data_IF_878395047195
#
_entry.id   IF_878395047195
#
_cell.length_a   1.000
_cell.length_b   1.000
_cell.length_c   1.000
_cell.angle_alpha   90.00
_cell.angle_beta   90.00
_cell.angle_gamma   90.00
#
_symmetry.space_group_name_H-M   'P 1'
#
loop_
_entity.id
_entity.type
_entity.pdbx_description
1 polymer ?
#
# COMPACT_ATOMS: atom_id res chain seq x y z
N UNK A 1 50.02 45.10 10.60
CA UNK A 1 49.79 45.63 11.89
C UNK A 1 48.98 44.85 12.72
N UNK A 2 49.38 43.91 13.07
CA UNK A 2 50.22 42.63 12.82
C UNK A 2 49.26 41.48 13.01
N UNK A 3 49.56 40.42 12.75
CA UNK A 3 50.77 39.75 13.14
C UNK A 3 50.82 38.88 14.37
N UNK A 4 49.83 38.08 15.02
CA UNK A 4 50.41 36.42 14.66
C UNK A 4 51.74 36.43 15.96
N UNK A 5 51.07 35.78 17.14
CA UNK A 5 51.68 34.75 18.08
C UNK A 5 50.63 33.50 18.18
N UNK A 6 50.92 32.17 17.97
CA UNK A 6 52.12 31.60 18.42
C UNK A 6 52.40 30.82 19.20
N UNK A 7 51.87 29.61 19.22
CA UNK A 7 52.04 28.54 20.33
C UNK A 7 51.73 27.43 19.71
N UNK A 8 52.90 26.64 19.09
CA UNK A 8 52.68 25.27 18.95
C UNK A 8 53.01 24.43 20.72
N UNK A 9 52.34 24.09 21.36
CA UNK A 9 51.81 22.99 22.25
C UNK A 9 52.07 21.47 21.84
N UNK A 10 53.21 20.92 22.10
CA UNK A 10 53.53 19.81 22.46
C UNK A 10 53.00 18.25 21.58
N UNK A 11 53.38 17.84 21.18
CA UNK A 11 52.84 16.48 20.36
C UNK A 11 52.55 15.37 21.88
N UNK A 12 51.75 16.01 22.68
CA UNK A 12 50.77 14.49 23.55
C UNK A 12 50.39 13.89 22.36
N UNK A 13 50.52 12.66 21.47
CA UNK A 13 49.89 11.39 21.38
C UNK A 13 48.66 11.23 22.66
N UNK A 14 47.38 11.94 22.10
CA UNK A 14 46.25 11.32 22.89
C UNK A 14 46.13 9.93 22.50
N UNK A 15 46.32 8.82 23.39
CA UNK A 15 45.73 7.54 22.93
C UNK A 15 44.28 7.74 22.98
N UNK A 16 43.44 7.03 21.59
CA UNK A 16 42.03 7.32 21.33
C UNK A 16 41.56 5.99 22.50
N UNK A 17 41.22 6.60 23.51
CA UNK A 17 40.34 5.84 24.60
C UNK A 17 39.63 4.66 24.02
N UNK A 18 39.56 2.96 24.26
CA UNK A 18 38.40 2.62 24.13
C UNK A 18 37.04 3.65 24.01
N UNK A 19 36.23 2.95 23.32
CA UNK A 19 34.97 3.57 22.78
C UNK A 19 33.64 3.62 24.18
N UNK A 20 33.88 2.35 25.21
CA UNK A 20 33.34 2.05 26.28
C UNK A 20 33.56 3.13 27.53
N UNK A 21 34.72 3.53 27.45
CA UNK A 21 35.13 4.37 28.18
C UNK A 21 34.91 6.06 28.05
N UNK A 22 35.01 6.24 26.36
CA UNK A 22 34.39 7.72 26.06
C UNK A 22 33.34 7.55 26.32
N UNK A 23 32.17 6.70 25.95
CA UNK A 23 30.39 6.59 26.12
C UNK A 23 30.57 6.66 28.00
N UNK A 24 31.38 6.21 28.70
CA UNK A 24 31.57 6.80 30.06
C UNK A 24 31.69 8.06 30.47
N UNK A 25 32.89 8.12 30.16
CA UNK A 25 33.17 9.91 30.51
C UNK A 25 31.72 10.79 29.41
N UNK A 26 31.70 10.94 28.74
CA UNK A 26 30.30 11.66 28.27
C UNK A 26 28.93 11.53 29.16
N UNK A 27 28.77 10.07 29.02
CA UNK A 27 27.54 9.69 30.17
C UNK A 27 27.37 10.21 31.76
N UNK A 28 29.17 10.52 32.37
CA UNK A 28 29.24 10.94 33.28
C UNK A 28 29.20 12.80 33.47
N UNK A 29 29.02 13.32 32.47
CA UNK A 29 29.01 14.83 32.74
C UNK A 29 27.56 15.42 31.97
N UNK A 30 27.16 14.27 31.48
CA UNK A 30 25.86 13.85 30.83
C UNK A 30 24.18 14.26 31.93
N UNK A 31 23.99 15.62 32.04
CA UNK A 31 22.94 16.06 32.91
C UNK A 31 21.46 15.38 32.19
N UNK A 32 20.65 14.02 32.56
CA UNK A 32 19.77 13.66 32.31
C UNK A 32 18.33 14.65 32.68
N UNK A 33 18.34 16.09 31.65
CA UNK A 33 17.05 16.47 31.66
C UNK A 33 15.79 16.06 32.00
N UNK A 34 14.93 16.79 32.66
CA UNK A 34 13.20 16.27 32.96
C UNK A 34 12.31 16.25 31.47
N UNK A 35 11.28 15.09 31.84
CA UNK A 35 10.67 15.35 30.55
C UNK A 35 9.94 16.31 30.77
N UNK A 36 9.47 16.96 29.51
CA UNK A 36 8.44 17.93 28.93
C UNK A 36 7.20 17.20 28.47
N UNK A 37 5.99 17.69 28.79
CA UNK A 37 4.83 17.13 27.38
C UNK A 37 5.08 18.00 26.29
N UNK A 38 5.00 17.57 25.22
CA UNK A 38 4.74 18.65 23.99
C UNK A 38 3.91 17.94 23.17
N UNK A 39 3.33 18.69 22.39
CA UNK A 39 2.18 18.19 21.19
C UNK A 39 3.23 16.98 20.34
N UNK A 40 2.62 16.48 19.45
CA UNK A 40 3.04 16.15 18.32
C UNK A 40 4.02 16.82 17.47
N UNK A 41 3.58 17.70 17.17
CA UNK A 41 3.94 18.88 16.06
C UNK A 41 5.46 19.51 16.75
N UNK A 42 5.34 19.57 18.17
CA UNK A 42 7.01 20.48 18.76
C UNK A 42 7.12 19.11 19.02
N UNK A 43 7.25 17.51 18.87
CA UNK A 43 8.18 16.44 19.17
C UNK A 43 9.76 16.40 18.40
N UNK A 44 9.69 17.26 16.92
CA UNK A 44 10.26 17.33 16.34
C UNK A 44 11.75 17.53 16.68
N UNK A 45 12.67 16.63 16.41
CA UNK A 45 14.33 16.71 17.44
C UNK A 45 14.10 16.31 18.73
N UNK A 46 13.36 16.17 19.19
CA UNK A 46 13.58 15.62 20.73
C UNK A 46 13.22 13.89 20.91
N UNK A 47 14.31 13.10 21.92
CA UNK A 47 14.27 11.23 21.76
C UNK A 47 12.72 11.21 23.16
N UNK A 48 12.15 10.11 23.00
CA UNK A 48 11.40 9.67 24.08
C UNK A 48 11.87 9.22 25.29
N UNK A 49 10.88 9.79 26.29
CA UNK A 49 11.61 10.11 27.54
C UNK A 49 10.89 8.04 28.53
N UNK A 50 10.00 7.52 27.27
CA UNK A 50 9.52 5.52 27.61
C UNK A 50 9.37 5.46 26.41
N UNK A 51 9.06 4.04 26.99
CA UNK A 51 8.87 3.45 25.90
C UNK A 51 7.08 3.71 25.40
N UNK A 52 6.92 3.54 23.99
CA UNK A 52 4.75 3.73 23.84
C UNK A 52 4.99 2.47 22.99
N UNK A 53 4.03 2.18 23.67
CA UNK A 53 2.70 0.99 23.66
C UNK A 53 1.26 1.67 22.87
N UNK A 54 0.97 0.90 21.59
CA UNK A 54 -0.26 0.58 20.71
C UNK A 54 -1.67 0.65 21.95
N UNK A 55 -2.50 1.18 22.11
CA UNK A 55 -3.45 0.70 22.81
C UNK A 55 -4.77 -0.56 22.84
N UNK A 56 -4.53 -0.62 20.93
CA UNK A 56 -5.47 -1.93 20.47
C UNK A 56 -4.18 -2.45 19.80
N UNK A 57 -4.77 -3.97 19.53
CA UNK A 57 -4.28 -4.67 18.86
C UNK A 57 -4.32 -4.51 17.37
N UNK A 58 -3.03 -3.92 16.12
CA UNK A 58 -2.97 -3.95 14.86
C UNK A 58 -2.22 -5.12 14.13
N UNK A 59 -2.78 -6.17 13.44
CA UNK A 59 -4.63 -5.85 13.31
C UNK A 59 -5.28 -6.34 14.69
N UNK A 60 -7.15 -6.08 14.22
CA UNK A 60 -7.81 -5.67 15.23
C UNK A 60 -8.02 -7.46 15.11
N UNK A 61 -7.57 -8.40 15.06
CA UNK A 61 -7.98 -9.64 14.50
C UNK A 61 -6.47 -10.47 15.01
N UNK A 62 -6.96 -11.75 15.31
CA UNK A 62 -4.89 -12.83 15.49
C UNK A 62 -5.16 -13.23 14.10
N UNK A 63 -3.94 -12.52 13.30
CA UNK A 63 -3.45 -12.95 12.04
C UNK A 63 -2.01 -12.94 12.57
N UNK A 64 -1.35 -13.75 11.76
CA UNK A 64 -0.01 -13.95 11.93
C UNK A 64 0.59 -12.79 10.75
N UNK A 65 1.30 -12.30 11.06
CA UNK A 65 1.64 -11.35 10.22
C UNK A 65 3.24 -11.12 9.45
N UNK A 66 3.88 -12.76 10.09
CA UNK A 66 4.76 -13.66 9.44
C UNK A 66 4.77 -14.92 9.56
N UNK A 67 5.32 -15.75 9.02
CA UNK A 67 4.83 -17.22 9.40
C UNK A 67 5.10 -17.34 10.32
N UNK A 68 4.69 -18.49 10.81
CA UNK A 68 4.37 -18.57 12.90
C UNK A 68 4.33 -20.31 12.77
N UNK A 69 3.56 -20.05 14.19
CA UNK A 69 3.16 -21.79 14.81
C UNK A 69 2.06 -21.67 15.66
N UNK A 70 0.98 -22.16 15.56
CA UNK A 70 -0.03 -22.68 15.89
C UNK A 70 0.19 -23.50 17.33
N UNK A 71 -0.22 -22.99 18.47
CA UNK A 71 0.03 -23.62 19.48
C UNK A 71 -1.06 -23.59 20.83
N UNK A 72 -0.63 -24.51 21.96
CA UNK A 72 -1.55 -24.43 22.84
C UNK A 72 -1.01 -23.82 23.57
N UNK A 73 -2.02 -22.72 24.34
CA UNK A 73 -1.64 -21.47 24.81
C UNK A 73 -0.98 -22.04 26.44
N UNK A 74 -1.68 -22.82 27.11
CA UNK A 74 -0.88 -23.83 27.94
C UNK A 74 1.01 -23.98 28.14
N UNK A 75 0.94 -24.40 27.22
CA UNK A 75 2.35 -25.24 26.86
C UNK A 75 3.41 -24.30 27.46
N UNK A 76 3.26 -22.62 26.97
CA UNK A 76 4.24 -22.30 27.20
C UNK A 76 5.51 -22.29 26.50
N UNK A 77 6.68 -21.24 26.45
CA UNK A 77 8.01 -21.51 25.98
C UNK A 77 8.56 -22.99 25.35
N UNK A 78 9.26 -23.32 24.43
CA UNK A 78 9.55 -24.31 24.72
C UNK A 78 10.01 -24.76 23.19
N UNK A 79 10.70 -25.78 23.33
CA UNK A 79 10.96 -26.63 22.03
C UNK A 79 10.00 -27.63 21.78
N UNK A 80 9.20 -28.28 20.45
CA UNK A 80 7.77 -28.72 20.34
C UNK A 80 8.18 -29.29 19.18
N UNK A 81 7.73 -30.84 18.51
CA UNK A 81 7.38 -31.31 17.73
C UNK A 81 6.65 -30.25 16.97
N UNK A 82 7.02 -30.24 14.99
CA UNK A 82 6.36 -29.88 14.56
C UNK A 82 5.38 -30.97 13.64
N UNK A 83 3.57 -30.90 13.93
CA UNK A 83 2.51 -32.16 13.53
C UNK A 83 2.13 -32.05 12.64
N UNK A 84 1.81 -30.57 11.62
CA UNK A 84 1.45 -30.42 10.36
C UNK A 84 2.05 -29.14 9.97
N UNK A 85 2.43 -28.63 8.78
CA UNK A 85 2.38 -27.42 8.29
C UNK A 85 1.11 -27.09 7.38
N UNK A 86 0.29 -25.70 7.81
CA UNK A 86 -0.09 -25.32 7.09
C UNK A 86 0.33 -24.09 5.84
N UNK A 87 0.14 -24.84 4.77
CA UNK A 87 1.23 -24.12 3.87
C UNK A 87 -0.18 -24.07 2.83
N UNK A 88 0.40 -23.14 1.93
CA UNK A 88 -0.62 -22.59 0.70
C UNK A 88 -0.90 -24.11 -0.71
N UNK A 89 -2.20 -24.24 -0.42
CA UNK A 89 -2.40 -25.78 -1.02
C UNK A 89 -2.30 -27.05 -0.16
N UNK A 90 -2.13 -27.07 1.02
CA UNK A 90 -2.24 -28.39 2.29
C UNK A 90 -2.81 -27.95 3.28
N UNK A 91 -3.81 -27.45 3.57
CA UNK A 91 -4.59 -26.70 4.22
C UNK A 91 -4.22 -27.15 6.40
N UNK A 92 -3.46 -28.30 6.43
CA UNK A 92 -3.73 -29.13 7.41
C UNK A 92 -5.06 -29.73 8.39
N UNK A 93 -6.04 -30.23 7.21
CA UNK A 93 -7.21 -30.13 7.35
C UNK A 93 -7.38 -31.83 8.46
N UNK A 94 -8.08 -31.65 9.31
CA UNK A 94 -8.13 -32.88 9.88
C UNK A 94 -6.93 -33.35 10.83
N UNK A 95 -6.02 -32.48 11.23
CA UNK A 95 -5.23 -32.02 12.46
C UNK A 95 -5.45 -31.07 13.56
N UNK A 96 -5.68 -31.63 14.54
CA UNK A 96 -6.03 -30.70 15.76
C UNK A 96 -4.17 -30.63 16.69
N UNK A 97 -3.75 -29.59 17.08
CA UNK A 97 -2.93 -28.95 17.95
C UNK A 97 -3.12 -29.55 19.37
N UNK A 98 -2.55 -30.56 19.47
CA UNK A 98 -2.12 -31.04 20.86
C UNK A 98 -1.42 -30.61 21.58
N UNK A 99 -1.49 -30.31 23.53
CA UNK A 99 -0.54 -29.74 24.14
C UNK A 99 0.58 -31.01 23.95
N UNK A 100 2.22 -30.04 24.19
CA UNK A 100 3.22 -30.37 23.52
C UNK A 100 3.34 -30.34 21.96
N UNK A 101 2.72 -30.32 21.31
CA UNK A 101 3.09 -30.33 19.72
C UNK A 101 2.38 -28.49 19.45
N UNK A 102 2.97 -28.69 17.85
CA UNK A 102 2.73 -27.43 17.43
C UNK A 102 2.43 -27.39 16.29
N UNK A 103 1.56 -26.84 15.23
CA UNK A 103 1.79 -26.74 13.79
C UNK A 103 2.12 -25.69 13.25
N UNK A 104 2.94 -25.67 11.66
CA UNK A 104 3.71 -24.84 11.30
C UNK A 104 2.66 -23.95 9.95
N UNK A 105 2.58 -22.67 10.42
CA UNK A 105 1.30 -21.80 9.38
C UNK A 105 2.31 -20.73 8.78
N UNK A 106 2.59 -21.37 7.39
CA UNK A 106 2.66 -19.82 6.42
C UNK A 106 1.69 -19.09 6.09
N UNK A 107 2.33 -17.73 5.73
CA UNK A 107 1.71 -16.77 5.16
C UNK A 107 0.92 -17.14 3.90
N UNK A 108 -0.08 -17.78 3.85
CA UNK A 108 -0.59 -18.17 2.70
C UNK A 108 -2.51 -18.41 2.15
N UNK A 109 -2.44 -17.93 1.52
CA UNK A 109 -4.17 -18.01 0.78
C UNK A 109 -4.46 -18.67 -1.01
N UNK A 110 -5.38 -19.46 -1.18
CA UNK A 110 -5.42 -20.10 -2.57
C UNK A 110 -4.98 -18.50 -4.07
N UNK A 111 -3.60 -18.63 -3.64
CA UNK A 111 -3.19 -18.34 -5.32
C UNK A 111 -3.61 -19.69 -6.03
N UNK A 112 -3.36 -19.92 -7.30
CA UNK A 112 -3.61 -21.13 -8.26
C UNK A 112 -2.21 -21.46 -8.13
N UNK A 113 -1.83 -23.37 -8.58
CA UNK A 113 -0.90 -23.66 -8.77
C UNK A 113 0.26 -23.48 -9.60
N UNK A 114 -0.22 -22.48 -10.79
CA UNK A 114 0.56 -21.82 -11.44
C UNK A 114 1.60 -20.80 -11.14
N UNK A 115 0.31 -19.86 -10.98
CA UNK A 115 0.68 -18.61 -10.23
C UNK A 115 1.89 -18.83 -8.84
N UNK A 116 1.40 -19.62 -8.39
CA UNK A 116 2.21 -20.11 -7.20
C UNK A 116 3.60 -20.48 -7.30
N UNK A 117 3.86 -21.40 -8.15
CA UNK A 117 5.15 -22.01 -8.70
C UNK A 117 6.55 -20.81 -9.29
N UNK A 118 5.51 -19.58 -9.15
CA UNK A 118 6.63 -18.14 -10.04
C UNK A 118 7.34 -17.50 -8.99
N UNK A 119 6.69 -17.70 -7.48
CA UNK A 119 6.91 -16.79 -6.02
C UNK A 119 7.60 -17.85 -5.27
N UNK A 120 8.41 -16.77 -4.89
CA UNK A 120 8.93 -16.96 -3.22
C UNK A 120 9.24 -15.91 -2.48
N UNK A 121 8.68 -16.34 -1.46
CA UNK A 121 9.07 -15.17 -0.35
C UNK A 121 10.06 -15.26 0.67
N UNK A 122 10.22 -14.95 1.88
CA UNK A 122 11.34 -15.02 2.99
C UNK A 122 11.87 -16.02 3.10
N UNK A 123 10.77 -17.29 3.02
CA UNK A 123 10.65 -18.19 4.16
C UNK A 123 11.74 -18.99 2.18
N UNK A 124 10.82 -18.90 1.55
CA UNK A 124 11.31 -19.85 0.42
C UNK A 124 12.52 -19.20 0.24
N UNK A 125 13.01 -17.85 -0.38
CA UNK A 125 14.26 -17.43 -0.37
C UNK A 125 15.36 -18.21 0.37
N UNK A 126 15.27 -18.47 2.06
CA UNK A 126 16.13 -18.59 2.67
C UNK A 126 17.08 -20.21 2.22
N UNK A 127 15.87 -20.99 1.52
CA UNK A 127 15.94 -22.15 1.03
C UNK A 127 16.66 -22.21 0.19
N UNK A 128 15.74 -21.23 -1.12
CA UNK A 128 16.73 -20.93 -2.31
C UNK A 128 18.25 -20.45 -2.12
N UNK A 129 18.94 -19.88 -1.07
CA UNK A 129 20.01 -19.25 -1.19
C UNK A 129 21.14 -20.66 -0.71
N UNK A 130 20.29 -21.53 0.28
CA UNK A 130 21.04 -22.64 1.02
C UNK A 130 21.16 -23.89 -0.68
N UNK A 131 20.07 -23.95 -1.84
CA UNK A 131 20.34 -24.63 -2.34
C UNK A 131 21.36 -24.42 -3.15
N UNK A 132 21.53 -23.01 -3.68
CA UNK A 132 22.84 -22.33 -4.66
C UNK A 132 24.03 -22.64 -3.84
N UNK A 133 24.22 -22.55 -2.69
CA UNK A 133 25.32 -22.51 -1.47
C UNK A 133 25.85 -23.96 -1.33
N UNK A 134 24.62 -25.26 -1.51
CA UNK A 134 25.20 -26.45 -1.23
C UNK A 134 25.59 -26.91 -3.18
N UNK A 135 24.85 -26.46 -4.14
CA UNK A 135 25.27 -26.23 -5.41
C UNK A 135 27.22 -26.10 -5.59
N UNK A 136 26.98 -25.10 -5.27
CA UNK A 136 28.67 -24.42 -5.14
C UNK A 136 29.64 -25.24 -4.19
N UNK A 137 29.18 -26.01 -3.25
CA UNK A 137 29.90 -27.29 -2.83
C UNK A 137 29.73 -28.17 -3.63
N UNK A 138 29.40 -28.61 -4.48
CA UNK A 138 29.24 -29.84 -5.39
C UNK A 138 27.85 -30.76 -4.34
N UNK A 139 27.16 -30.49 -4.41
CA UNK A 139 25.39 -30.84 -3.73
C UNK A 139 24.58 -30.31 -4.18
N UNK A 140 23.67 -30.86 -5.51
CA UNK A 140 23.21 -30.21 -6.02
C UNK A 140 21.64 -31.11 -5.87
N UNK A 141 20.84 -30.05 -5.39
CA UNK A 141 19.56 -30.64 -5.32
C UNK A 141 18.50 -30.42 -6.29
N UNK A 142 18.78 -31.96 -7.32
CA UNK A 142 18.02 -31.66 -8.35
C UNK A 142 16.52 -32.05 -8.79
N UNK A 143 15.98 -32.22 -7.97
CA UNK A 143 14.16 -32.07 -7.66
C UNK A 143 14.69 -30.40 -8.07
N UNK A 144 15.08 -29.69 -6.54
CA UNK A 144 14.54 -28.06 -6.52
C UNK A 144 15.32 -27.67 -7.67
N UNK A 145 16.37 -27.84 -8.22
CA UNK A 145 16.47 -26.93 -9.37
C UNK A 145 16.08 -27.25 -11.10
N UNK A 146 15.12 -28.27 -11.17
CA UNK A 146 14.35 -29.20 -12.38
C UNK A 146 12.81 -28.25 -11.96
N UNK A 147 12.18 -28.15 -10.79
CA UNK A 147 10.97 -27.53 -10.00
C UNK A 147 11.36 -26.27 -10.66
N UNK A 148 12.17 -25.61 -9.94
CA UNK A 148 12.44 -23.51 -10.49
C UNK A 148 12.44 -23.86 -11.96
N UNK A 149 13.75 -24.78 -12.54
CA UNK A 149 13.52 -24.67 -13.95
C UNK A 149 12.00 -25.04 -14.45
N UNK A 150 11.20 -25.96 -14.39
CA UNK A 150 9.54 -25.98 -14.66
C UNK A 150 8.98 -24.58 -14.29
N UNK A 151 8.78 -24.17 -13.41
CA UNK A 151 8.08 -22.88 -12.92
C UNK A 151 8.79 -21.69 -13.66
N UNK A 152 9.85 -21.12 -14.02
CA UNK A 152 10.16 -20.79 -15.17
C UNK A 152 9.68 -20.53 -16.45
N UNK A 153 9.88 -21.79 -16.52
CA UNK A 153 9.20 -22.03 -18.63
C UNK A 153 7.78 -21.85 -18.55
N UNK A 154 7.20 -22.45 -17.29
CA UNK A 154 5.44 -22.36 -17.21
C UNK A 154 5.23 -20.85 -17.29
N UNK A 155 6.34 -19.90 -16.37
CA UNK A 155 5.64 -18.22 -16.55
C UNK A 155 5.90 -18.15 -18.18
N UNK A 156 6.99 -17.72 -18.72
CA UNK A 156 7.22 -17.62 -19.93
C UNK A 156 6.34 -18.28 -20.74
N UNK A 157 5.65 -19.31 -20.82
CA UNK A 157 5.06 -19.91 -21.69
C UNK A 157 2.98 -19.52 -21.50
N UNK A 158 3.07 -18.81 -20.16
CA UNK A 158 1.89 -18.62 -20.02
C UNK A 158 0.80 -17.74 -20.56
N UNK A 159 -0.12 -17.76 -21.13
CA UNK A 159 -0.99 -16.98 -22.12
C UNK A 159 -1.29 -15.78 -21.08
N UNK A 160 -1.56 -15.90 -19.50
CA UNK A 160 -1.27 -15.24 -18.19
C UNK A 160 -0.80 -14.34 -18.42
N UNK A 161 0.34 -14.51 -18.40
CA UNK A 161 1.53 -13.28 -18.63
C UNK A 161 1.72 -12.13 -20.10
N UNK A 162 1.28 -12.55 -20.73
CA UNK A 162 1.75 -11.72 -22.36
C UNK A 162 -0.19 -11.77 -22.73
N UNK A 163 -0.02 -10.37 -23.41
CA UNK A 163 -1.33 -10.34 -24.06
C UNK A 163 -1.19 -9.41 -25.36
N UNK A 164 -1.17 -9.68 -26.41
CA UNK A 164 -0.68 -9.44 -27.75
C UNK A 164 -0.95 -7.52 -28.08
N UNK A 165 -2.94 -7.92 -27.64
CA UNK A 165 -3.39 -6.46 -28.03
C UNK A 165 -2.78 -5.57 -26.93
N UNK A 166 -2.62 -5.78 -25.75
CA UNK A 166 -2.03 -5.20 -24.88
C UNK A 166 -0.79 -4.49 -24.81
N UNK A 167 0.46 -5.36 -25.71
CA UNK A 167 1.52 -5.14 -26.37
C UNK A 167 1.22 -3.94 -27.32
N UNK A 168 0.17 -3.98 -28.23
CA UNK A 168 0.16 -3.38 -29.51
C UNK A 168 -0.15 -1.92 -29.10
N UNK A 169 -1.55 -1.89 -28.25
CA UNK A 169 -2.00 -0.53 -27.46
C UNK A 169 -1.08 -0.05 -27.05
N UNK A 170 -0.01 -0.58 -26.52
CA UNK A 170 1.43 0.24 -25.80
C UNK A 170 2.23 0.85 -26.50
N UNK A 171 2.30 0.12 -27.70
CA UNK A 171 3.07 0.10 -28.56
C UNK A 171 2.37 1.53 -29.46
N UNK A 172 1.08 1.06 -29.27
CA UNK A 172 0.08 2.63 -30.31
C UNK A 172 0.61 3.58 -29.65
N UNK A 173 0.68 3.83 -28.36
CA UNK A 173 0.76 5.45 -27.73
C UNK A 173 1.87 6.25 -28.17
N UNK A 174 1.04 7.46 -28.50
CA UNK A 174 1.80 8.55 -29.78
C UNK A 174 2.39 9.77 -28.29
N UNK A 175 3.36 10.26 -28.53
CA UNK A 175 3.95 11.56 -27.65
C UNK A 175 2.47 12.45 -27.36
N UNK A 176 1.98 12.57 -28.39
CA UNK A 176 0.52 13.63 -28.35
C UNK A 176 -0.45 12.90 -27.37
N UNK A 177 -0.72 11.41 -27.39
CA UNK A 177 -1.54 11.26 -26.17
C UNK A 177 -1.38 11.50 -24.88
N UNK A 178 0.14 12.13 -24.47
CA UNK A 178 0.25 12.40 -22.99
C UNK A 178 0.39 13.87 -23.25
N UNK A 179 -0.44 14.58 -23.67
CA UNK A 179 -1.22 15.54 -23.88
C UNK A 179 -2.43 15.92 -24.20
N UNK A 180 -3.34 16.98 -23.30
CA UNK A 180 -4.73 17.32 -23.53
C UNK A 180 -4.62 18.35 -24.71
N UNK A 181 -5.12 18.36 -25.71
CA UNK A 181 -5.03 18.77 -26.92
C UNK A 181 -5.62 20.09 -27.11
N UNK A 182 -6.06 20.73 -26.06
CA UNK A 182 -6.67 21.99 -25.98
C UNK A 182 -5.43 22.82 -24.20
N UNK A 183 -5.83 24.42 -24.62
CA UNK A 183 -4.65 24.92 -23.93
C UNK A 183 -5.13 25.03 -22.32
N UNK A 184 -4.21 25.42 -22.19
CA UNK A 184 -4.68 25.56 -20.52
C UNK A 184 -5.68 26.88 -20.13
N UNK A 185 -5.99 27.83 -20.55
CA UNK A 185 -6.48 29.02 -20.62
C UNK A 185 -7.60 28.73 -21.13
N UNK A 186 -8.35 27.93 -22.45
CA UNK A 186 -9.22 27.79 -22.68
C UNK A 186 -10.19 26.86 -21.65
N UNK A 187 -9.47 25.44 -21.03
CA UNK A 187 -9.87 24.84 -20.44
C UNK A 187 -10.21 25.76 -18.87
N UNK A 188 -9.16 26.42 -18.29
CA UNK A 188 -9.94 27.29 -17.09
C UNK A 188 -11.19 28.00 -17.51
N UNK A 189 -11.37 28.47 -18.95
CA UNK A 189 -12.57 29.75 -18.87
C UNK A 189 -13.65 28.26 -19.42
N UNK A 190 -13.55 27.40 -19.72
CA UNK A 190 -14.72 26.65 -20.09
C UNK A 190 -14.92 25.54 -18.33
N UNK A 191 -14.26 25.64 -17.73
CA UNK A 191 -14.45 24.98 -16.24
C UNK A 191 -14.92 26.43 -15.55
N UNK A 192 -14.41 27.41 -15.00
CA UNK A 192 -15.52 28.49 -14.78
C UNK A 192 -17.20 28.69 -14.92
N UNK A 193 -17.05 28.79 -16.71
CA UNK A 193 -18.45 28.64 -16.90
C UNK A 193 -19.45 27.76 -16.56
N UNK A 194 -18.43 26.08 -16.34
CA UNK A 194 -19.55 25.43 -16.45
C UNK A 194 -19.64 24.73 -14.77
N UNK A 195 -18.96 25.26 -14.12
CA UNK A 195 -18.50 25.18 -12.55
C UNK A 195 -19.35 25.80 -12.00
N UNK A 196 -18.82 27.09 -12.39
CA UNK A 196 -19.09 28.59 -11.45
C UNK A 196 -19.10 28.36 -10.08
N UNK A 197 -17.47 28.02 -9.68
CA UNK A 197 -17.05 27.89 -8.54
C UNK A 197 -16.53 29.22 -7.78
N UNK A 198 -16.37 29.80 -6.53
CA UNK A 198 -16.45 31.37 -6.18
C UNK A 198 -14.79 31.42 -5.93
N UNK A 199 -14.31 32.34 -5.75
CA UNK A 199 -12.69 33.01 -6.04
C UNK A 199 -11.82 31.97 -5.39
N UNK A 200 -12.50 31.32 -4.11
CA UNK A 200 -11.70 30.23 -3.13
C UNK A 200 -12.32 29.41 -2.80
N UNK A 201 -12.26 28.17 -3.80
CA UNK A 201 -13.17 27.10 -3.93
C UNK A 201 -13.02 25.77 -2.88
N UNK A 202 -13.30 25.83 -2.07
CA UNK A 202 -13.49 24.49 -1.11
C UNK A 202 -13.61 22.93 -1.57
N UNK A 203 -12.83 22.37 -0.93
CA UNK A 203 -13.44 20.83 -0.97
C UNK A 203 -12.24 19.84 -0.45
N UNK A 204 -12.38 18.64 -0.36
CA UNK A 204 -11.70 17.59 0.53
C UNK A 204 -11.13 16.44 -0.28
N UNK A 205 -10.01 15.53 -0.19
CA UNK A 205 -9.14 14.92 -0.71
C UNK A 205 -9.77 13.80 -1.56
N UNK A 206 -10.93 12.98 -0.46
CA UNK A 206 -11.36 11.45 -0.85
C UNK A 206 -11.94 11.04 0.24
N UNK A 207 -11.18 10.29 1.09
CA UNK A 207 -11.58 9.61 1.74
C UNK A 207 -12.24 9.93 3.03
N UNK A 208 -13.13 9.46 3.52
CA UNK A 208 -14.08 9.72 4.92
C UNK A 208 -13.61 8.33 6.08
N UNK A 209 -13.76 9.45 7.03
CA UNK A 209 -13.60 8.27 8.39
C UNK A 209 -14.00 6.88 8.11
N UNK A 210 -12.73 5.86 8.11
CA UNK A 210 -13.53 4.48 8.01
C UNK A 210 -13.87 3.50 9.28
N UNK A 211 -15.01 3.72 9.60
CA UNK A 211 -15.99 3.57 10.78
C UNK A 211 -15.77 1.75 11.17
N UNK A 212 -16.03 1.49 12.38
CA UNK A 212 -15.93 0.31 12.77
C UNK A 212 -17.07 -1.01 11.91
N UNK A 213 -18.28 -0.25 11.79
CA UNK A 213 -19.54 -0.58 11.51
C UNK A 213 -18.58 -0.75 9.48
N UNK A 214 -18.71 0.08 8.76
CA UNK A 214 -18.11 -0.34 7.63
C UNK A 214 -16.99 -1.52 7.48
N UNK A 215 -16.05 -1.50 8.01
CA UNK A 215 -15.38 -2.04 8.01
C UNK A 215 -15.58 -3.93 8.52
N UNK A 216 -16.62 -4.09 9.38
CA UNK A 216 -17.52 -5.08 9.61
C UNK A 216 -18.10 -5.46 8.34
N UNK A 217 -19.20 -4.37 7.70
CA UNK A 217 -19.88 -4.52 6.38
C UNK A 217 -19.06 -5.15 5.18
N UNK A 218 -17.70 -4.61 4.95
CA UNK A 218 -17.16 -5.47 3.97
C UNK A 218 -16.38 -6.07 3.98
N UNK A 219 -15.91 -6.75 5.43
CA UNK A 219 -15.70 -8.04 5.60
C UNK A 219 -17.07 -9.11 5.57
N UNK A 220 -17.79 -8.75 6.06
CA UNK A 220 -19.04 -9.56 5.80
C UNK A 220 -19.52 -9.92 4.57
N UNK A 221 -18.98 -8.82 3.70
CA UNK A 221 -19.09 -9.17 1.91
C UNK A 221 -18.20 -9.92 1.62
N UNK A 222 -16.76 -9.99 1.80
CA UNK A 222 -15.74 -10.14 1.13
C UNK A 222 -15.90 -11.96 1.70
N UNK A 223 -16.72 -11.93 2.98
CA UNK A 223 -16.57 -13.48 3.27
C UNK A 223 -18.08 -13.86 2.75
N UNK A 224 -18.70 -13.59 1.69
CA UNK A 224 -19.65 -13.70 1.44
C UNK A 224 -21.08 -14.36 2.26
N UNK A 225 -21.47 -13.37 3.14
CA UNK A 225 -22.24 -13.16 4.58
C UNK A 225 -23.39 -12.31 3.99
N UNK A 226 -23.26 -11.50 3.81
CA UNK A 226 -24.24 -10.52 2.96
C UNK A 226 -24.30 -10.50 1.69
N UNK A 227 -25.52 -10.00 0.74
CA UNK A 227 -25.51 -10.11 -0.39
C UNK A 227 -25.19 -8.68 -1.15
N UNK A 228 -24.90 -8.32 -2.06
CA UNK A 228 -24.62 -7.49 -2.63
C UNK A 228 -25.91 -6.21 -2.77
N UNK A 229 -26.63 -6.72 -2.52
CA UNK A 229 -27.55 -5.37 -2.38
C UNK A 229 -27.71 -5.01 -0.78
N UNK A 230 -27.37 -5.73 0.13
CA UNK A 230 -27.45 -5.50 1.26
C UNK A 230 -25.96 -4.53 1.42
N UNK A 231 -24.92 -5.03 0.96
CA UNK A 231 -23.85 -4.47 0.42
C UNK A 231 -23.70 -3.06 0.23
N UNK A 232 -24.67 -2.80 -1.25
CA UNK A 232 -24.69 -1.61 -1.48
C UNK A 232 -25.87 -0.35 -0.92
N UNK A 233 -26.66 -0.97 -0.18
CA UNK A 233 -27.14 0.01 0.64
C UNK A 233 -26.56 0.53 1.85
N UNK A 234 -25.86 -0.53 2.44
CA UNK A 234 -25.11 0.09 3.15
C UNK A 234 -23.97 0.99 3.15
N UNK A 235 -23.06 0.97 1.88
CA UNK A 235 -22.17 1.92 1.12
C UNK A 235 -22.91 3.61 0.85
N UNK A 236 -24.45 3.14 0.15
CA UNK A 236 -25.16 4.01 0.17
C UNK A 236 -25.66 5.19 1.07
N UNK A 237 -25.84 4.69 2.11
CA UNK A 237 -26.24 5.12 3.22
C UNK A 237 -25.29 5.77 3.89
N UNK A 238 -23.43 5.61 3.82
CA UNK A 238 -22.66 6.14 4.45
C UNK A 238 -22.89 7.22 3.12
N UNK A 239 -22.39 7.44 2.04
CA UNK A 239 -22.28 8.52 0.68
C UNK A 239 -23.52 9.43 1.27
N UNK A 240 -24.49 8.84 1.92
CA UNK A 240 -25.78 10.12 2.13
C UNK A 240 -25.36 10.77 3.61
N UNK A 241 -24.64 9.85 4.56
CA UNK A 241 -24.00 10.93 5.49
C UNK A 241 -23.33 11.86 5.11
N UNK A 242 -21.98 11.37 4.36
CA UNK A 242 -20.75 11.99 3.80
C UNK A 242 -20.95 13.10 3.38
N UNK A 243 -21.90 13.20 1.48
CA UNK A 243 -22.44 14.19 0.95
C UNK A 243 -23.16 15.20 1.69
N UNK A 244 -23.99 14.96 2.64
CA UNK A 244 -24.91 15.95 3.74
C UNK A 244 -24.11 16.60 4.62
N UNK A 245 -23.14 15.86 4.95
CA UNK A 245 -21.99 16.62 6.09
C UNK A 245 -21.21 17.59 5.21
N UNK A 246 -20.51 17.34 4.08
CA UNK A 246 -19.83 18.22 3.52
C UNK A 246 -20.95 19.93 2.86
N UNK A 247 -22.15 19.37 2.53
CA UNK A 247 -23.26 20.58 2.19
C UNK A 247 -23.64 20.99 3.30
N UNK A 248 -24.09 20.83 4.28
CA UNK A 248 -23.96 21.18 6.12
C UNK A 248 -22.66 21.93 6.38
N UNK A 249 -21.47 22.15 6.07
CA UNK A 249 -19.75 22.84 5.66
C UNK A 249 -20.33 23.40 4.90
N UNK A 250 -20.66 23.44 3.64
CA UNK A 250 -20.46 24.43 3.17
C UNK A 250 -19.46 24.49 1.50
N UNK A 251 -19.24 23.22 1.09
CA UNK A 251 -18.23 23.05 0.64
C UNK A 251 -18.59 22.68 -0.93
N UNK A 252 -17.63 23.46 -1.27
CA UNK A 252 -18.00 23.51 -3.15
C UNK A 252 -17.73 22.15 -3.89
N UNK A 253 -17.31 21.41 -4.03
CA UNK A 253 -16.67 20.21 -4.15
C UNK A 253 -16.58 19.59 -3.56
N UNK A 254 -17.17 18.45 -4.01
CA UNK A 254 -17.45 17.07 -2.69
C UNK A 254 -16.85 15.93 -3.40
N UNK A 255 -16.97 15.21 -2.17
CA UNK A 255 -16.29 13.75 -2.27
C UNK A 255 -17.07 12.42 -1.52
N UNK A 256 -17.43 11.21 -2.16
CA UNK A 256 -18.24 10.66 -1.76
C UNK A 256 -17.71 9.78 -0.67
N UNK A 257 -16.41 10.07 -0.01
CA UNK A 257 -15.65 9.25 1.06
C UNK A 257 -15.25 8.13 0.78
N UNK A 258 -15.14 7.42 -0.10
CA UNK A 258 -14.09 6.10 -0.27
C UNK A 258 -14.64 5.05 0.37
N UNK A 259 -16.35 4.76 0.88
CA UNK A 259 -16.66 3.77 1.84
C UNK A 259 -16.57 2.24 1.25
N UNK A 260 -16.84 2.63 -0.14
CA UNK A 260 -16.60 1.35 -0.45
C UNK A 260 -14.98 0.41 -0.65
N UNK A 261 -13.88 1.12 -0.46
CA UNK A 261 -12.79 1.03 -0.69
C UNK A 261 -11.72 0.27 0.51
N UNK A 262 -11.19 -0.42 0.91
CA UNK A 262 -10.14 -0.84 1.57
C UNK A 262 -8.86 -0.24 1.64
N UNK A 263 -8.82 -0.02 0.73
CA UNK A 263 -6.85 0.50 -0.02
C UNK A 263 -6.78 0.83 -1.01
N UNK A 264 -6.07 1.81 -1.36
CA UNK A 264 -6.16 2.71 -2.65
C UNK A 264 -5.28 2.05 -3.95
N UNK A 265 -4.74 0.82 -3.65
CA UNK A 265 -4.11 -0.04 -4.64
C UNK A 265 -4.84 -1.83 -4.93
N UNK A 266 -5.35 -1.97 -3.62
CA UNK A 266 -5.79 -3.25 -3.60
C UNK A 266 -7.22 -3.20 -4.17
N UNK A 267 -7.95 -1.81 -3.96
CA UNK A 267 -9.46 -1.90 -4.89
C UNK A 267 -9.07 -1.06 -6.18
N UNK A 268 -7.91 -0.96 -6.65
CA UNK A 268 -8.17 -1.33 -8.60
C UNK A 268 -7.69 -2.38 -8.75
N UNK A 269 -6.45 -2.87 -8.16
CA UNK A 269 -5.96 -4.48 -9.02
C UNK A 269 -6.58 -5.38 -8.92
N UNK A 270 -7.79 -5.57 -7.58
CA UNK A 270 -8.66 -6.32 -6.90
C UNK A 270 -9.91 -6.66 -8.92
N UNK A 271 -9.81 -5.25 -9.58
CA UNK A 271 -10.60 -5.43 -10.68
C UNK A 271 -10.33 -4.93 -12.38
N UNK A 272 -8.22 -5.52 -11.95
CA UNK A 272 -7.61 -5.43 -13.31
C UNK A 272 -7.13 -6.77 -13.26
N UNK A 273 -6.76 -7.33 -14.77
CA UNK A 273 -6.40 -8.06 -14.93
C UNK A 273 -4.83 -8.20 -14.86
N UNK A 274 -4.32 -9.26 -14.57
CA UNK A 274 -2.47 -9.16 -14.27
C UNK A 274 -2.45 -9.20 -12.97
N UNK A 275 -3.04 -9.01 -12.28
CA UNK A 275 -2.89 -8.60 -11.07
C UNK A 275 -3.34 -10.10 -10.16
N UNK A 276 -2.76 -10.36 -9.06
CA UNK A 276 -2.97 -11.21 -7.87
C UNK A 276 -2.79 -10.56 -6.71
N UNK A 277 -3.49 -11.53 -5.93
CA UNK A 277 -3.58 -10.79 -4.39
C UNK A 277 -3.45 -12.22 -3.19
N UNK A 278 -2.35 -11.61 -2.41
CA UNK A 278 -2.19 -12.56 -1.24
C UNK A 278 -3.28 -12.38 -0.22
N UNK A 279 -3.55 -13.06 0.93
CA UNK A 279 -4.44 -12.71 2.00
C UNK A 279 -3.12 -12.36 3.33
N UNK A 280 -2.32 -13.12 3.21
CA UNK A 280 -1.11 -12.81 4.03
C UNK A 280 0.03 -12.62 3.70
N UNK A 281 0.60 -12.38 2.79
CA UNK A 281 1.31 -11.62 1.99
C UNK A 281 1.41 -10.23 2.94
N UNK A 282 1.73 -10.22 3.78
CA UNK A 282 2.00 -8.44 4.48
C UNK A 282 3.38 -8.22 4.35
N UNK A 283 3.99 -6.61 4.02
CA UNK A 283 5.13 -6.33 4.54
C UNK A 283 4.69 -5.13 4.98
N UNK A 284 5.72 -4.67 6.32
CA UNK A 284 5.81 -3.67 7.29
C UNK A 284 6.09 -2.53 5.89
N UNK A 285 5.56 -1.13 6.69
CA UNK A 285 5.32 0.17 5.86
C UNK A 285 5.96 1.21 6.66
N UNK A 286 5.54 1.12 7.94
CA UNK A 286 6.01 2.12 9.26
C UNK A 286 5.29 1.64 10.58
N UNK A 287 6.06 1.26 11.59
CA UNK A 287 5.98 0.75 12.86
C UNK A 287 5.01 -0.24 12.57
N UNK A 288 4.09 -0.30 13.40
CA UNK A 288 2.91 -1.21 13.31
C UNK A 288 2.22 -1.74 12.24
N UNK A 289 1.83 -0.77 11.26
CA UNK A 289 1.28 -0.45 10.02
C UNK A 289 2.42 -1.60 8.97
N UNK A 290 1.41 -2.60 8.36
CA UNK A 290 1.65 -3.75 7.32
C UNK A 290 0.74 -2.97 6.36
N UNK A 291 0.99 -3.01 5.14
CA UNK A 291 0.69 -3.16 3.50
C UNK A 291 0.46 -4.67 3.37
N UNK A 292 -0.36 -5.10 2.17
CA UNK A 292 -0.59 -6.37 1.73
C UNK A 292 -0.59 -5.95 0.02
N UNK A 293 1.05 -5.66 -0.63
CA UNK A 293 1.17 -5.31 -2.38
C UNK A 293 0.80 -6.46 -2.87
N UNK A 294 -0.70 -5.92 -3.77
CA UNK A 294 -0.98 -6.81 -5.21
C UNK A 294 0.22 -6.88 -5.71
N UNK A 295 0.36 -8.23 -6.51
CA UNK A 295 1.18 -8.92 -7.39
C UNK A 295 0.84 -8.38 -8.83
N UNK A 296 1.76 -8.21 -9.52
CA UNK A 296 1.55 -7.79 -11.52
C UNK A 296 2.48 -9.12 -11.80
N UNK A 297 1.83 -10.06 -12.48
CA UNK A 297 2.30 -11.19 -12.66
C UNK A 297 1.88 -11.34 -13.89
N UNK A 298 0.97 -10.42 -14.81
CA UNK A 298 0.03 -10.48 -16.45
C UNK A 298 0.30 -8.92 -16.74
N UNK A 299 0.33 -8.97 -18.45
CA UNK A 299 -0.35 -7.89 -18.60
C UNK A 299 -1.55 -7.07 -18.48
N UNK A 300 -1.23 -6.15 -18.21
CA UNK A 300 -2.93 -5.49 -17.55
C UNK A 300 -3.68 -5.13 -18.23
N UNK A 301 -4.87 -5.19 -18.00
CA UNK A 301 -5.97 -4.53 -18.61
C UNK A 301 -7.06 -4.14 -17.78
N UNK A 302 -8.02 -3.27 -18.32
CA UNK A 302 -9.08 -3.09 -17.80
C UNK A 302 -10.67 -3.61 -17.90
N UNK A 303 -10.93 -5.06 -17.18
CA UNK A 303 -12.36 -5.54 -18.19
C UNK A 303 -13.27 -4.96 -18.21
N UNK A 304 -13.70 -4.20 -17.01
CA UNK A 304 -14.89 -3.09 -16.67
C UNK A 304 -14.86 -2.06 -16.09
N UNK A 305 -15.42 -1.08 -16.12
CA UNK A 305 -15.75 -0.08 -14.83
C UNK A 305 -15.71 -0.67 -14.00
N UNK A 306 -14.39 0.31 -12.74
CA UNK A 306 -14.16 0.23 -11.85
C UNK A 306 -15.15 0.79 -10.23
N UNK A 307 -15.31 1.93 -10.79
CA UNK A 307 -15.41 3.42 -9.60
C UNK A 307 -16.61 4.02 -10.29
N UNK A 308 -17.24 4.00 -11.66
CA UNK A 308 -18.10 4.75 -12.14
C UNK A 308 -19.59 4.23 -11.38
N UNK A 309 -19.97 3.33 -10.96
CA UNK A 309 -21.43 2.88 -10.36
C UNK A 309 -21.45 3.74 -8.92
N UNK A 310 -20.31 3.73 -8.37
CA UNK A 310 -20.38 4.61 -7.24
C UNK A 310 -20.30 5.74 -7.02
N UNK A 311 -19.33 7.06 -8.30
CA UNK A 311 -19.08 8.00 -8.51
C UNK A 311 -20.78 8.46 -8.57
N UNK A 312 -21.18 7.85 -10.16
CA UNK A 312 -22.88 7.99 -10.45
C UNK A 312 -23.92 7.94 -9.54
N UNK A 313 -23.24 7.22 -8.29
CA UNK A 313 -24.74 7.22 -7.45
C UNK A 313 -24.53 7.86 -6.82
N UNK A 314 -23.44 8.68 -5.92
CA UNK A 314 -22.55 9.77 -4.78
C UNK A 314 -23.05 10.82 -5.98
N UNK A 315 -22.76 11.41 -7.06
CA UNK A 315 -23.17 12.79 -7.78
C UNK A 315 -25.05 12.74 -7.93
N UNK A 316 -25.42 11.29 -7.68
CA UNK A 316 -27.06 11.99 -7.48
C UNK A 316 -27.61 11.83 -6.35
N UNK A 317 -26.94 12.36 -5.68
CA UNK A 317 -27.09 12.54 -3.72
C UNK A 317 -27.39 14.37 -3.61
N UNK A 318 -26.45 14.72 -5.01
CA UNK A 318 -26.35 16.14 -4.61
C UNK A 318 -26.48 16.83 -5.87
N UNK A 319 -26.76 18.26 -5.81
CA UNK A 319 -26.14 19.24 -7.08
C UNK A 319 -24.71 20.08 -7.17
N UNK A 320 -24.31 19.63 -5.73
CA UNK A 320 -22.54 20.03 -6.46
C UNK A 320 -21.65 19.06 -7.22
N UNK A 321 -20.38 19.15 -8.00
CA UNK A 321 -19.75 18.51 -7.94
C UNK A 321 -19.27 17.72 -7.03
N UNK A 322 -19.40 16.34 -8.14
CA UNK A 322 -18.70 15.22 -7.12
C UNK A 322 -17.36 14.62 -7.85
N UNK A 323 -16.50 14.60 -7.21
CA UNK A 323 -15.09 14.28 -7.36
C UNK A 323 -15.26 12.47 -7.88
N UNK A 324 -14.53 12.26 -9.02
CA UNK A 324 -14.00 10.93 -9.27
C UNK A 324 -13.16 10.50 -8.45
N UNK A 325 -12.69 9.68 -8.11
CA UNK A 325 -11.59 9.20 -7.49
C UNK A 325 -10.56 7.76 -7.88
N UNK A 326 -9.23 8.27 -8.43
CA UNK A 326 -8.97 7.46 -9.06
C UNK A 326 -7.24 7.48 -8.34
N UNK A 327 -6.91 6.28 -8.43
CA UNK A 327 -5.48 6.10 -8.00
C UNK A 327 -4.06 5.74 -9.22
N UNK A 328 -3.09 6.64 -9.29
CA UNK A 328 -2.41 6.68 -10.35
C UNK A 328 -1.91 6.08 -11.24
N UNK A 329 -1.37 5.58 -12.33
CA UNK A 329 -0.87 4.21 -12.58
C UNK A 329 1.14 4.06 -11.76
N UNK A 330 1.54 4.92 -11.58
CA UNK A 330 2.65 5.43 -11.25
C UNK A 330 2.58 4.87 -9.07
N UNK A 331 1.48 5.11 -8.98
CA UNK A 331 1.18 4.54 -7.78
C UNK A 331 0.93 3.10 -7.74
N UNK A 332 0.07 2.85 -8.47
CA UNK A 332 -0.43 1.43 -8.56
C UNK A 332 1.09 0.52 -8.91
N UNK A 333 1.73 0.97 -9.70
CA UNK A 333 2.96 0.07 -9.83
C UNK A 333 4.20 0.01 -8.69
N UNK A 334 4.31 0.96 -8.07
CA UNK A 334 5.19 1.50 -7.17
C UNK A 334 4.80 0.62 -5.62
N UNK A 335 3.05 0.90 -5.15
CA UNK A 335 3.15 0.29 -4.25
C UNK A 335 2.40 -1.72 -4.28
N UNK A 336 2.50 -2.35 -5.43
CA UNK A 336 2.56 -3.67 -5.85
C UNK A 336 3.94 -4.45 -5.82
N UNK A 337 3.75 -5.43 -5.72
CA UNK A 337 5.31 -6.13 -6.32
C UNK A 337 5.31 -6.45 -7.88
N UNK A 338 5.89 -5.73 -8.29
CA UNK A 338 6.29 -5.49 -9.96
C UNK A 338 6.82 -7.04 -10.34
N UNK A 339 6.37 -7.19 -11.89
CA UNK A 339 6.83 -8.34 -12.95
C UNK A 339 8.41 -8.13 -12.78
N UNK A 340 9.20 -8.64 -13.10
CA UNK A 340 10.88 -8.52 -13.48
C UNK A 340 11.07 -9.10 -15.05
N UNK A 341 9.91 -9.57 -15.91
CA UNK A 341 10.52 -10.08 -17.12
C UNK A 341 10.50 -9.00 -18.14
N UNK A 342 9.94 -7.90 -17.94
CA UNK A 342 10.35 -6.91 -18.69
C UNK A 342 10.23 -5.32 -17.90
N UNK A 343 10.72 -3.99 -18.65
CA UNK A 343 11.06 -2.83 -17.65
C UNK A 343 9.81 -2.47 -17.40
N UNK A 344 10.08 -1.61 -16.39
CA UNK A 344 8.82 -0.95 -15.20
C UNK A 344 8.04 -0.20 -16.23
N UNK A 345 8.67 0.63 -16.70
CA UNK A 345 7.54 1.93 -17.90
C UNK A 345 6.24 0.93 -18.47
N UNK A 346 7.16 -0.45 -19.46
CA UNK A 346 5.90 -0.98 -20.01
C UNK A 346 5.18 -1.43 -19.18
N UNK A 347 4.92 -1.74 -18.37
CA UNK A 347 3.88 -2.11 -16.68
C UNK A 347 3.08 -0.70 -16.56
N UNK A 348 3.47 0.36 -16.73
CA UNK A 348 3.46 1.60 -16.02
C UNK A 348 2.26 2.38 -17.11
N UNK A 349 2.73 2.20 -18.50
CA UNK A 349 1.96 2.14 -19.45
C UNK A 349 0.49 1.57 -20.03
N UNK A 350 0.87 0.00 -19.34
CA UNK A 350 -0.67 -0.97 -19.67
C UNK A 350 -1.41 -0.24 -18.27
N UNK A 351 -0.70 -0.39 -17.28
CA UNK A 351 -2.31 0.86 -15.75
C UNK A 351 -2.28 2.08 -16.31
N UNK A 352 -1.24 2.88 -16.90
CA UNK A 352 -1.98 3.82 -17.39
C UNK A 352 -3.39 4.13 -18.66
N UNK A 353 -2.91 3.10 -19.25
CA UNK A 353 -3.96 2.62 -20.59
C UNK A 353 -5.51 2.34 -19.62
N UNK A 354 -5.24 1.65 -19.09
CA UNK A 354 -6.46 0.61 -18.17
C UNK A 354 -7.21 1.36 -17.47
N UNK A 355 -6.36 2.96 -16.86
CA UNK A 355 -6.92 4.57 -15.74
C UNK A 355 -7.42 5.09 -16.52
N UNK A 356 -6.54 5.09 -18.08
CA UNK A 356 -7.65 6.35 -19.08
C UNK A 356 -8.88 6.17 -19.64
N UNK A 357 -8.92 4.17 -19.68
CA UNK A 357 -10.50 4.10 -19.86
C UNK A 357 -11.23 4.34 -18.91
N UNK A 358 -11.10 4.09 -17.86
CA UNK A 358 -12.09 4.55 -16.51
C UNK A 358 -12.40 5.83 -16.11
N UNK A 359 -11.15 6.96 -17.07
CA UNK A 359 -11.31 8.61 -16.77
C UNK A 359 -12.36 8.57 -17.79
N UNK A 360 -12.17 8.07 -19.12
CA UNK A 360 -13.15 8.17 -20.41
C UNK A 360 -14.99 7.50 -20.01
N UNK A 361 -15.00 6.78 -19.30
CA UNK A 361 -16.40 6.17 -18.92
C UNK A 361 -16.79 7.03 -17.72
N UNK A 362 -16.06 7.39 -16.60
CA UNK A 362 -16.24 8.84 -16.16
C UNK A 362 -16.97 9.52 -16.60
N UNK A 363 -16.11 10.24 -17.71
CA UNK A 363 -16.27 11.30 -18.31
C UNK A 363 -17.99 11.14 -19.22
N UNK A 364 -18.36 9.99 -19.91
CA UNK A 364 -19.67 9.66 -19.97
C UNK A 364 -20.43 9.83 -19.18
N UNK A 365 -20.55 9.10 -18.20
CA UNK A 365 -21.29 9.46 -17.36
C UNK A 365 -21.54 10.23 -15.87
N UNK A 366 -21.08 11.27 -16.25
CA UNK A 366 -21.16 12.50 -16.11
C UNK A 366 -22.21 13.71 -16.93
N UNK A 367 -21.79 13.19 -18.33
CA UNK A 367 -22.44 13.85 -19.42
C UNK A 367 -23.53 13.39 -19.38
N UNK A 368 -24.18 11.62 -18.92
CA UNK A 368 -25.40 11.00 -18.89
C UNK A 368 -25.37 10.06 -20.19
N UNK A 369 -24.36 10.13 -21.07
CA UNK A 369 -23.71 8.76 -22.05
C UNK A 369 -23.23 7.65 -21.76
N UNK A 370 -24.04 7.00 -20.75
CA UNK A 370 -23.94 5.76 -20.78
C UNK A 370 -24.91 4.81 -21.57
N UNK A 371 -24.80 3.75 -22.03
CA UNK A 371 -25.62 2.51 -22.54
C UNK A 371 -25.67 1.92 -21.25
N UNK A 372 -26.63 1.59 -21.28
CA UNK A 372 -27.99 0.61 -20.76
C UNK A 372 -27.74 -0.34 -20.77
N UNK A 373 -27.91 -1.72 -20.59
CA UNK A 373 -27.40 -3.18 -20.65
C UNK A 373 -27.61 -3.65 -22.07
N UNK A 374 -26.80 -4.74 -22.45
CA UNK A 374 -26.87 -4.76 -24.43
C UNK A 374 -27.90 -4.86 -25.28
N UNK A 375 -28.30 -4.04 -25.90
CA UNK A 375 -29.41 -3.45 -27.14
C UNK A 375 -29.12 -2.01 -27.34
N UNK A 376 -29.07 -2.19 -28.74
CA UNK A 376 -28.81 -1.11 -29.25
C UNK A 376 -27.78 -0.28 -29.81
N UNK A 377 -28.11 0.97 -30.99
CA UNK A 377 -26.95 1.18 -31.83
C UNK A 377 -26.65 2.76 -31.54
N UNK A 378 -25.38 3.30 -31.56
CA UNK A 378 -24.52 4.66 -31.79
C UNK A 378 -25.77 5.73 -32.68
N UNK A 379 -25.24 7.26 -32.54
CA UNK A 379 -24.04 7.22 -32.61
C UNK A 379 -23.53 9.09 -32.29
N UNK A 380 -22.04 9.21 -32.48
CA UNK A 380 -21.52 9.75 -32.12
C UNK A 380 -21.65 11.25 -31.43
N UNK A 381 -21.20 12.01 -30.48
CA UNK A 381 -20.92 13.07 -30.29
C UNK A 381 -19.53 13.39 -29.70
N UNK A 382 -19.13 14.73 -29.62
CA UNK A 382 -17.83 15.16 -29.00
C UNK A 382 -18.09 16.72 -27.96
N UNK A 383 -18.04 16.04 -26.39
CA UNK A 383 -17.83 17.05 -25.65
C UNK A 383 -16.56 16.99 -24.34
N UNK A 384 -14.89 16.88 -24.67
CA UNK A 384 -14.42 16.25 -23.68
C UNK A 384 -13.77 17.35 -22.52
N UNK A 385 -15.01 18.21 -22.07
CA UNK A 385 -14.59 19.33 -21.47
C UNK A 385 -15.14 19.34 -20.19
N UNK A 386 -15.78 18.27 -19.52
CA UNK A 386 -15.94 17.86 -18.20
C UNK A 386 -14.88 17.82 -17.08
N UNK A 387 -14.31 16.55 -17.67
CA UNK A 387 -14.16 15.59 -16.20
C UNK A 387 -12.42 16.32 -15.48
N UNK A 388 -11.67 17.77 -15.93
CA UNK A 388 -10.71 18.22 -16.24
C UNK A 388 -10.72 18.45 -14.39
N UNK A 389 -11.74 19.26 -13.97
CA UNK A 389 -11.82 19.34 -12.11
C UNK A 389 -12.05 18.71 -11.29
N UNK A 390 -12.28 17.51 -11.70
CA UNK A 390 -13.02 16.74 -10.86
C UNK A 390 -12.17 15.39 -10.47
N UNK A 391 -11.61 14.62 -11.60
CA UNK A 391 -10.66 13.13 -10.87
C UNK A 391 -9.52 13.45 -10.82
N UNK A 392 -9.67 13.40 -9.52
CA UNK A 392 -8.47 13.27 -8.23
C UNK A 392 -7.52 11.96 -8.88
N UNK A 393 -7.17 11.95 -9.65
CA UNK A 393 -5.84 10.90 -9.58
C UNK A 393 -4.84 11.63 -8.85
N UNK A 394 -4.83 9.91 -7.96
CA UNK A 394 -3.61 10.58 -6.73
C UNK A 394 -2.49 9.94 -6.77
N UNK A 395 -2.14 11.06 -7.81
CA UNK A 395 -0.43 10.99 -8.38
C UNK A 395 -0.13 10.90 -6.76
N UNK A 396 0.50 9.91 -6.30
CA UNK A 396 1.86 9.58 -5.32
C UNK A 396 2.39 10.08 -5.50
N UNK A 397 2.85 11.64 -4.53
CA UNK A 397 3.93 12.60 -4.03
C UNK A 397 4.96 11.34 -3.36
N UNK A 398 5.73 11.38 -4.51
CA UNK A 398 7.09 10.34 -4.11
C UNK A 398 7.86 10.82 -3.10
N UNK A 399 7.65 11.40 -1.75
CA UNK A 399 8.49 11.38 -1.17
C UNK A 399 9.86 10.72 -1.29
N UNK A 400 10.66 11.32 -2.08
CA UNK A 400 11.86 10.77 -2.42
C UNK A 400 13.17 10.06 -1.59
N UNK A 401 12.45 9.01 -0.79
CA UNK A 401 13.61 8.92 0.40
C UNK A 401 14.54 8.01 -0.67
N UNK A 402 15.71 8.99 -1.25
CA UNK A 402 16.86 8.21 -1.99
C UNK A 402 17.31 7.71 -0.43
N UNK A 403 16.63 6.30 0.12
CA UNK A 403 17.76 4.96 0.69
C UNK A 403 18.73 4.57 0.20
N UNK A 404 19.84 4.82 0.82
CA UNK A 404 21.23 4.40 -0.12
C UNK A 404 21.50 3.02 0.21
N UNK A 405 21.36 1.59 -0.60
CA UNK A 405 21.41 0.26 -0.53
C UNK A 405 22.13 -0.38 0.61
N UNK A 406 22.44 0.57 1.48
CA UNK A 406 23.97 -0.06 1.95
C UNK A 406 23.99 -0.41 3.52
N UNK A 407 22.78 -0.69 4.33
CA UNK A 407 22.44 -0.56 5.68
C UNK A 407 21.78 -1.91 6.07
N UNK A 408 22.23 -2.74 6.76
CA UNK A 408 21.48 -3.79 7.36
C UNK A 408 21.48 -3.47 8.75
N UNK A 409 20.49 -3.88 9.70
CA UNK A 409 20.73 -3.27 11.13
C UNK A 409 19.35 -4.66 11.76
N UNK A 410 19.99 -5.43 13.18
CA UNK A 410 19.66 -6.26 13.72
C UNK A 410 18.25 -6.23 14.77
N UNK A 411 17.74 -6.99 15.37
CA UNK A 411 16.33 -7.23 15.95
C UNK A 411 16.35 -7.14 17.05
N UNK A 412 16.33 -6.31 18.13
CA UNK A 412 16.27 -6.30 19.55
C UNK A 412 14.74 -6.01 20.39
N UNK A 413 14.18 -7.52 21.12
CA UNK A 413 13.22 -7.19 22.28
C UNK A 413 13.16 -5.82 23.18
N UNK A 414 11.91 -6.17 24.27
CA UNK A 414 10.73 -6.57 23.52
C UNK A 414 9.82 -6.54 25.52
N UNK A 415 9.04 -6.31 26.07
CA UNK A 415 8.04 -5.92 25.38
C UNK A 415 6.93 -5.21 26.92
N UNK A 416 5.42 -5.16 26.38
CA UNK A 416 4.33 -5.12 27.47
C UNK A 416 4.35 -4.17 28.53
N UNK A 417 3.49 -3.35 29.58
CA UNK A 417 1.99 -2.42 29.44
C UNK A 417 1.92 -2.14 30.29
N UNK A 418 0.82 -0.35 30.75
CA UNK A 418 -0.16 -0.25 30.04
C UNK A 418 -0.07 0.81 29.45
N UNK A 419 -1.55 1.66 28.61
CA UNK A 419 -1.66 3.37 28.18
C UNK A 419 -2.65 3.79 29.24
N UNK A 420 -2.34 5.28 29.39
CA UNK A 420 -3.35 6.47 29.43
C UNK A 420 -2.43 7.50 28.65
N UNK A 421 -3.07 8.69 27.88
CA UNK A 421 -2.91 9.43 27.21
C UNK A 421 -2.45 10.66 27.29
N UNK A 422 -1.05 10.40 28.03
CA UNK A 422 -0.53 11.56 28.25
C UNK A 422 0.98 11.81 27.66
N UNK A 423 2.27 12.29 26.88
CA UNK A 423 3.25 12.21 26.61
C UNK A 423 4.44 12.70 26.85
N UNK A 424 5.19 12.08 27.85
CA UNK A 424 6.07 12.77 28.24
C UNK A 424 7.31 12.52 27.98
N UNK A 425 8.81 14.16 27.16
CA UNK A 425 9.64 13.86 26.18
C UNK A 425 11.07 14.95 26.72
N UNK A 426 11.78 14.78 27.41
CA UNK A 426 13.24 14.90 27.48
C UNK A 426 13.66 15.75 26.55
N UNK A 427 14.12 17.04 26.97
CA UNK A 427 14.72 17.72 26.06
C UNK A 427 15.87 17.59 25.85
N UNK A 428 16.93 16.95 25.09
CA UNK A 428 17.93 17.52 24.81
C UNK A 428 18.69 18.77 24.50
N UNK A 429 19.97 18.52 25.45
CA UNK A 429 20.78 19.87 25.51
C UNK A 429 21.19 20.60 24.23
N UNK A 430 21.22 21.73 24.25
CA UNK A 430 21.62 22.48 22.64
C UNK A 430 22.96 23.27 22.76
N UNK A 431 24.07 23.24 23.02
CA UNK A 431 25.07 24.14 23.12
C UNK A 431 26.04 23.60 21.23
N UNK A 432 26.42 24.35 20.81
CA UNK A 432 27.33 25.54 20.56
C UNK A 432 28.71 25.35 20.70
N UNK A 433 28.84 24.95 19.36
CA UNK A 433 29.70 25.67 18.41
C UNK A 433 29.50 25.80 16.68
#
# INVERSE_FOLDING_TARGET
MDASEGCCGSDEKSEMIPTEEALKIVLSVSERLPPVVVSLQEALGKVLAEDIRAPDPLPPYPASVKDGYAVVASDGPGEYPVITESRAGNDGLGVTVTPGTVAYVTTGVKLDKELKSWLAFAAQKVVEVNALAKSLSGVKDEALFSANSMGQASRRSSPRVTNAAVQQDVAAVKKSDHRRSTEVSARLQAQQKKLNLPALPTTTIGSFPQTADLRRIRREFKAKKISDIVYVQAIKVEFEKVVKLQEELGIDVLVHGEAERNDMVEYFGEQLSGFAFTSNGWVQSYGSRCVKPPIIYGDVTRPKAMTVFWSSMAQKMTQHPMKGMLTGPVTILNWSFVRNDQPRHETCFQIALAIKDEVEDLEKAEVGDLPTSPGLTKPELALRQGIEAAVFITLGASTMMIGDPTWSFDFGRGGSFPVSQHLTVTRGVKDTL
#
